data_IF_059490064798
#
_entry.id   IF_059490064798
#
_cell.length_a   1.000
_cell.length_b   1.000
_cell.length_c   1.000
_cell.angle_alpha   90.00
_cell.angle_beta   90.00
_cell.angle_gamma   90.00
#
_symmetry.space_group_name_H-M   'P 1'
#
loop_
_entity.id
_entity.type
_entity.pdbx_description
1 polymer ?
#
# COMPACT_ATOMS: atom_id res chain seq x y z
N UNK A 1 26.40 -2.25 1.53
CA UNK A 1 25.79 -3.61 0.79
C UNK A 1 24.67 -3.56 1.27
N UNK A 2 23.64 -3.55 0.46
CA UNK A 2 22.60 -4.73 1.20
C UNK A 2 22.44 -5.90 0.51
N UNK A 3 22.18 -6.59 1.69
CA UNK A 3 21.78 -8.00 1.72
C UNK A 3 20.63 -8.76 1.18
N UNK A 4 20.17 -9.08 0.25
CA UNK A 4 18.56 -9.38 -0.38
C UNK A 4 18.68 -11.18 -0.27
N UNK A 5 17.27 -11.09 0.50
CA UNK A 5 16.81 -13.09 0.86
C UNK A 5 16.28 -13.54 -0.64
N UNK A 6 16.68 -14.71 -1.04
CA UNK A 6 15.78 -15.14 -2.45
C UNK A 6 14.71 -15.99 -1.74
N UNK A 7 14.29 -16.26 -0.72
CA UNK A 7 13.10 -16.54 0.10
C UNK A 7 12.37 -15.57 0.99
N UNK A 8 11.47 -15.57 1.96
CA UNK A 8 11.26 -14.52 2.61
C UNK A 8 11.86 -14.39 4.18
N UNK A 9 11.94 -13.56 5.17
CA UNK A 9 12.59 -13.46 6.09
C UNK A 9 11.56 -13.74 7.38
N UNK A 10 11.59 -14.09 8.70
CA UNK A 10 10.91 -14.04 10.01
C UNK A 10 11.77 -12.89 10.66
N UNK A 11 11.33 -12.00 11.66
CA UNK A 11 11.29 -11.21 12.40
C UNK A 11 11.59 -11.68 13.83
N UNK A 12 12.43 -12.46 14.07
CA UNK A 12 12.52 -12.67 15.79
C UNK A 12 12.86 -12.00 16.63
N UNK A 13 11.86 -11.71 17.92
CA UNK A 13 12.13 -10.28 18.34
C UNK A 13 12.09 -8.95 17.96
N UNK A 14 11.72 -8.56 17.62
CA UNK A 14 12.07 -7.41 16.35
C UNK A 14 13.58 -6.86 16.34
N UNK A 15 14.64 -7.69 15.85
CA UNK A 15 16.13 -7.88 15.96
C UNK A 15 16.78 -8.60 14.91
N UNK A 16 16.28 -9.92 14.80
CA UNK A 16 16.85 -10.61 14.37
C UNK A 16 16.42 -11.42 12.91
N UNK A 17 16.98 -11.38 11.95
CA UNK A 17 16.42 -12.28 10.42
C UNK A 17 16.49 -13.41 10.43
N UNK A 18 15.86 -14.32 10.45
CA UNK A 18 15.65 -15.36 9.81
C UNK A 18 15.29 -15.68 8.49
N UNK A 19 16.30 -16.56 7.51
CA UNK A 19 15.71 -16.05 6.34
C UNK A 19 14.96 -17.47 6.11
N UNK A 20 13.27 -17.58 5.26
CA UNK A 20 12.45 -18.41 5.47
C UNK A 20 12.96 -19.90 4.47
N UNK A 21 14.29 -20.31 4.41
CA UNK A 21 14.69 -21.48 3.73
C UNK A 21 14.20 -22.66 4.46
N UNK A 22 15.26 -24.07 4.05
CA UNK A 22 14.85 -25.34 4.20
C UNK A 22 15.50 -25.35 5.82
N UNK A 23 16.32 -24.30 6.35
CA UNK A 23 16.90 -24.30 8.00
C UNK A 23 15.67 -23.55 8.54
N UNK A 24 14.88 -22.25 8.05
CA UNK A 24 14.17 -21.85 8.65
C UNK A 24 13.08 -22.48 10.13
N UNK A 25 12.94 -23.95 9.77
CA UNK A 25 11.81 -24.47 10.85
C UNK A 25 12.73 -25.04 11.90
N UNK A 26 14.03 -25.51 11.63
CA UNK A 26 14.76 -25.91 12.72
C UNK A 26 15.77 -24.56 13.32
N UNK A 27 15.70 -23.29 12.63
CA UNK A 27 16.68 -22.27 13.63
C UNK A 27 15.39 -21.76 14.58
N UNK A 28 14.64 -21.99 13.85
CA UNK A 28 12.98 -21.79 14.94
C UNK A 28 12.86 -22.38 16.36
N UNK A 29 12.79 -23.35 15.84
CA UNK A 29 12.64 -24.57 16.99
C UNK A 29 13.89 -24.50 17.94
N UNK A 30 15.18 -24.45 17.47
CA UNK A 30 15.96 -24.43 18.29
C UNK A 30 15.52 -22.94 19.00
N UNK A 31 15.01 -21.98 18.71
CA UNK A 31 14.91 -20.98 19.66
C UNK A 31 13.43 -21.02 20.65
N UNK A 32 12.86 -22.17 20.28
CA UNK A 32 12.18 -22.66 21.30
C UNK A 32 10.36 -21.97 20.49
N UNK A 33 11.08 -21.33 19.74
CA UNK A 33 9.72 -20.73 18.82
C UNK A 33 8.76 -21.81 17.55
N UNK A 34 7.64 -22.28 18.01
CA UNK A 34 7.34 -23.28 17.09
C UNK A 34 5.61 -22.51 16.57
N UNK A 35 5.64 -22.70 15.15
CA UNK A 35 5.19 -21.36 14.48
C UNK A 35 4.36 -21.57 13.25
N UNK A 36 3.32 -22.25 12.32
CA UNK A 36 3.47 -21.83 10.94
C UNK A 36 3.56 -20.72 10.70
N UNK A 37 3.81 -20.94 8.97
CA UNK A 37 3.99 -19.36 8.66
C UNK A 37 2.70 -18.48 8.35
N UNK A 38 1.68 -18.80 8.89
CA UNK A 38 0.28 -18.73 8.37
C UNK A 38 0.45 -17.63 9.35
N UNK A 39 0.50 -18.52 10.94
CA UNK A 39 0.49 -17.75 12.03
C UNK A 39 1.67 -16.86 12.06
N UNK A 40 2.31 -17.01 11.73
CA UNK A 40 3.45 -15.78 11.80
C UNK A 40 3.44 -14.56 11.03
N UNK A 41 2.49 -14.94 9.69
CA UNK A 41 1.95 -13.49 9.27
C UNK A 41 1.31 -12.62 9.46
N UNK A 42 0.05 -12.89 10.48
CA UNK A 42 -0.47 -12.48 11.29
C UNK A 42 0.00 -11.64 12.76
N UNK A 43 1.55 -11.15 12.38
CA UNK A 43 2.45 -10.99 13.59
C UNK A 43 3.29 -9.93 13.03
N UNK A 44 2.70 -9.84 11.33
CA UNK A 44 3.35 -8.38 10.36
C UNK A 44 2.44 -7.07 10.29
N UNK A 45 3.31 -6.51 10.68
CA UNK A 45 2.62 -5.16 10.57
C UNK A 45 1.60 -4.78 9.50
N UNK A 46 2.09 -5.05 8.24
CA UNK A 46 1.23 -5.24 7.42
C UNK A 46 -0.10 -5.72 7.34
N UNK A 47 -0.03 -7.37 8.39
CA UNK A 47 -1.25 -7.90 8.31
C UNK A 47 -2.15 -7.49 9.83
N UNK A 48 -1.42 -6.57 10.81
CA UNK A 48 -2.06 -5.81 11.49
C UNK A 48 -2.72 -4.85 10.83
N UNK A 49 -2.36 -4.00 9.73
CA UNK A 49 -2.87 -2.99 9.45
C UNK A 49 -4.19 -3.21 8.31
N UNK A 50 -3.69 -4.15 7.37
CA UNK A 50 -5.13 -4.27 6.67
C UNK A 50 -6.25 -5.21 7.35
N UNK A 51 -5.98 -5.95 8.38
CA UNK A 51 -7.08 -6.31 9.51
C UNK A 51 -7.72 -5.60 10.10
N UNK A 52 -7.07 -4.33 10.21
CA UNK A 52 -7.76 -3.41 11.27
C UNK A 52 -9.07 -2.41 9.94
N UNK A 53 -8.13 -2.19 8.79
CA UNK A 53 -9.14 -1.69 7.68
C UNK A 53 -10.02 -2.71 6.78
N UNK A 54 -10.23 -3.76 7.16
CA UNK A 54 -11.18 -5.01 6.65
C UNK A 54 -12.57 -4.82 7.07
N UNK A 55 -13.22 -4.93 6.45
CA UNK A 55 -14.87 -4.11 6.83
C UNK A 55 -15.60 -5.62 6.42
N UNK A 56 -15.30 -6.51 5.47
CA UNK A 56 -15.86 -8.23 5.16
C UNK A 56 -15.64 -8.75 6.78
N UNK A 57 -14.84 -8.76 7.52
CA UNK A 57 -14.79 -10.24 8.14
C UNK A 57 -14.08 -11.53 8.03
N UNK A 58 -13.92 -11.35 6.83
CA UNK A 58 -12.87 -12.40 5.82
C UNK A 58 -11.85 -12.10 5.80
N UNK A 59 -10.83 -13.20 6.09
CA UNK A 59 -9.17 -12.88 5.91
C UNK A 59 -8.68 -13.20 4.73
N UNK A 60 -9.92 -13.74 3.94
CA UNK A 60 -9.00 -14.02 2.92
C UNK A 60 -9.78 -13.78 1.33
N UNK A 61 -10.45 -12.96 1.78
CA UNK A 61 -11.73 -12.03 0.88
C UNK A 61 -11.82 -10.52 1.47
N UNK A 62 -10.94 -9.68 1.17
CA UNK A 62 -10.99 -8.44 2.02
C UNK A 62 -11.24 -7.00 1.46
N UNK A 63 -12.17 -6.58 2.27
CA UNK A 63 -12.98 -5.27 1.47
C UNK A 63 -12.27 -4.27 2.74
N UNK A 64 -11.14 -3.61 2.47
CA UNK A 64 -10.57 -2.27 2.77
C UNK A 64 -11.33 -1.25 2.37
N UNK A 65 -11.09 -0.31 3.88
CA UNK A 65 -11.55 1.38 4.12
C UNK A 65 -10.24 1.69 4.38
N UNK A 66 -9.92 2.87 2.88
CA UNK A 66 -9.33 3.40 2.63
C UNK A 66 -9.74 4.54 3.95
N UNK A 67 -8.53 5.39 4.44
CA UNK A 67 -8.52 6.65 4.65
C UNK A 67 -8.90 8.07 4.54
N UNK A 68 -8.00 7.50 3.47
CA UNK A 68 -7.82 8.65 2.10
C UNK A 68 -7.29 8.26 0.83
N UNK A 69 -7.44 9.26 -0.15
CA UNK A 69 -6.69 8.94 -1.30
C UNK A 69 -6.15 10.02 -1.81
N UNK A 70 -5.04 9.57 -2.74
CA UNK A 70 -3.88 10.51 -3.33
C UNK A 70 -3.64 10.39 -4.96
N UNK A 71 -3.98 11.17 -5.46
CA UNK A 71 -3.85 11.10 -7.11
C UNK A 71 -2.70 12.36 -7.80
N UNK A 72 -2.36 11.65 -8.55
CA UNK A 72 -1.09 12.77 -9.57
C UNK A 72 -1.82 13.26 -10.44
N UNK A 73 -1.64 14.10 -10.89
CA UNK A 73 -1.53 15.25 -12.51
C UNK A 73 -2.05 14.70 -13.75
N UNK A 74 -0.99 13.44 -13.76
CA UNK A 74 -1.59 12.46 -14.75
C UNK A 74 -3.09 11.88 -14.73
N UNK A 75 -3.07 11.25 -13.46
CA UNK A 75 -4.59 10.26 -13.43
C UNK A 75 -5.37 11.19 -12.82
N UNK A 76 -5.59 12.63 -12.02
CA UNK A 76 -6.59 12.74 -11.84
C UNK A 76 -7.80 13.23 -12.09
N UNK A 77 -7.41 13.92 -13.93
CA UNK A 77 -8.21 14.23 -14.47
C UNK A 77 -9.48 13.13 -14.60
N UNK A 78 -8.74 12.17 -15.26
CA UNK A 78 -9.80 11.16 -15.60
C UNK A 78 -10.20 10.26 -14.03
N UNK A 79 -10.03 10.46 -12.98
CA UNK A 79 -10.84 9.85 -12.01
C UNK A 79 -11.26 10.29 -11.83
N UNK A 80 -11.59 12.09 -11.92
CA UNK A 80 -12.52 12.98 -11.35
C UNK A 80 -13.52 13.44 -12.31
N UNK A 81 -13.47 12.49 -13.87
CA UNK A 81 -14.02 13.01 -14.89
C UNK A 81 -15.15 11.70 -14.52
N UNK A 82 -14.84 10.63 -14.37
CA UNK A 82 -15.58 9.37 -14.40
C UNK A 82 -15.96 9.47 -13.02
N UNK A 83 -15.53 9.98 -11.73
CA UNK A 83 -16.40 10.40 -10.55
C UNK A 83 -17.93 11.14 -10.70
N UNK A 84 -17.10 11.93 -11.66
CA UNK A 84 -18.82 13.11 -12.27
C UNK A 84 -19.80 12.76 -13.01
N UNK A 85 -19.21 11.31 -13.73
CA UNK A 85 -19.53 11.06 -14.92
C UNK A 85 -20.58 9.87 -14.38
N UNK A 86 -20.12 9.53 -13.19
CA UNK A 86 -20.97 8.39 -12.02
C UNK A 86 -22.08 8.87 -11.23
N UNK A 87 -21.98 10.55 -11.44
CA UNK A 87 -23.03 11.03 -9.89
C UNK A 87 -22.54 11.38 -8.88
N UNK A 88 -21.00 10.90 -8.63
CA UNK A 88 -20.52 11.65 -7.25
C UNK A 88 -20.17 13.14 -6.98
N UNK A 89 -20.55 13.48 -5.75
CA UNK A 89 -20.66 14.88 -5.96
C UNK A 89 -20.03 15.61 -4.81
N UNK A 90 -19.11 14.65 -4.05
CA UNK A 90 -17.82 14.70 -3.09
C UNK A 90 -17.33 13.32 -2.74
N UNK A 91 -15.94 13.00 -2.24
CA UNK A 91 -15.47 12.45 -2.23
C UNK A 91 -15.36 11.92 -1.10
N UNK A 92 -15.76 10.14 -0.61
CA UNK A 92 -16.16 10.53 0.78
C UNK A 92 -15.18 9.69 1.71
N UNK A 93 -13.88 10.44 1.31
CA UNK A 93 -12.73 10.51 2.23
C UNK A 93 -12.00 11.25 1.51
N UNK A 94 -10.93 11.91 2.56
CA UNK A 94 -10.09 13.02 2.18
C UNK A 94 -9.53 12.44 0.78
N UNK A 95 -9.16 13.20 -0.36
CA UNK A 95 -8.60 13.64 -1.08
C UNK A 95 -7.43 14.63 -1.55
N UNK A 96 -6.35 13.87 -1.95
CA UNK A 96 -5.13 15.10 -1.97
C UNK A 96 -4.98 14.78 -3.91
N UNK A 97 -4.91 16.02 -4.50
CA UNK A 97 -4.09 15.86 -5.55
C UNK A 97 -3.03 16.37 -5.78
N UNK A 98 -2.06 15.89 -6.33
CA UNK A 98 -0.41 16.15 -6.31
C UNK A 98 -0.16 16.93 -7.89
N UNK A 99 0.39 17.67 -7.99
CA UNK A 99 0.82 18.46 -9.22
C UNK A 99 2.78 18.05 -9.26
N UNK A 100 3.28 16.83 -9.72
CA UNK A 100 4.49 16.58 -9.87
C UNK A 100 4.81 16.06 -10.79
N UNK A 101 4.31 15.68 -12.00
CA UNK A 101 4.37 14.97 -12.90
C UNK A 101 4.81 15.84 -14.24
N UNK A 102 3.63 16.66 -14.56
CA UNK A 102 3.04 18.05 -15.60
C UNK A 102 3.91 19.57 -15.57
N UNK A 103 4.37 19.35 -13.85
CA UNK A 103 5.12 21.02 -13.55
C UNK A 103 6.34 21.11 -13.79
N UNK A 104 6.73 20.70 -14.93
CA UNK A 104 8.64 20.68 -15.64
C UNK A 104 8.05 21.45 -16.70
N UNK A 105 8.64 22.67 -16.89
CA UNK A 105 8.47 23.40 -18.26
C UNK A 105 9.70 22.59 -19.47
N UNK A 106 9.26 21.31 -19.54
CA UNK A 106 10.42 20.91 -20.46
C UNK A 106 9.57 20.68 -21.58
N UNK A 107 8.01 20.37 -21.43
CA UNK A 107 7.46 19.73 -22.57
C UNK A 107 5.99 20.11 -21.77
N UNK A 108 4.98 20.80 -22.49
CA UNK A 108 3.77 20.75 -22.00
C UNK A 108 3.34 21.81 -20.92
N UNK A 109 4.11 22.47 -19.86
CA UNK A 109 4.02 23.05 -19.03
C UNK A 109 2.96 24.31 -19.08
N UNK A 110 2.34 25.06 -20.37
CA UNK A 110 1.97 25.58 -20.58
C UNK A 110 0.25 25.30 -21.34
N UNK A 111 0.58 24.05 -21.58
CA UNK A 111 -0.62 22.96 -22.51
C UNK A 111 -1.29 22.72 -21.12
N UNK A 112 -1.04 22.08 -20.40
CA UNK A 112 -1.81 21.73 -18.89
C UNK A 112 -1.88 22.71 -17.95
N UNK A 113 -2.18 24.03 -18.49
CA UNK A 113 -2.62 24.92 -17.24
C UNK A 113 -4.01 24.52 -17.04
N UNK A 114 -4.91 23.94 -17.60
CA UNK A 114 -5.92 23.65 -17.16
C UNK A 114 -5.57 22.25 -16.48
N UNK A 115 -4.90 21.66 -16.02
CA UNK A 115 -5.11 20.65 -15.52
C UNK A 115 -4.84 21.18 -13.50
N UNK A 116 -4.21 22.19 -13.64
CA UNK A 116 -4.16 22.48 -12.49
C UNK A 116 -5.19 23.53 -12.01
N UNK A 117 -5.93 24.07 -13.42
CA UNK A 117 -7.25 24.95 -12.68
C UNK A 117 -8.42 23.95 -12.61
N UNK A 118 -7.93 22.27 -13.19
CA UNK A 118 -9.49 21.28 -12.99
C UNK A 118 -9.84 20.96 -11.59
N UNK A 119 -7.79 20.90 -10.98
CA UNK A 119 -7.70 20.23 -9.48
C UNK A 119 -7.90 21.45 -8.46
N UNK A 120 -8.28 22.88 -8.87
CA UNK A 120 -8.47 23.98 -8.13
C UNK A 120 -10.28 24.22 -7.60
#
# INVERSE_FOLDING_TARGET
>A
MVTLYETGAYLVNGKELIADDKSAASELSSRGIKISKEEARKGTIANGILSKHNTSGDEENLKIKFDKMTSHDITFVGIIQTARASGLKEFPIPYVLTNCHNSLCAVGGTINEDDHMFGL
#
